data_IF_204944678525
#
_entry.id   IF_204944678525
#
_cell.length_a   1.000
_cell.length_b   1.000
_cell.length_c   1.000
_cell.angle_alpha   90.00
_cell.angle_beta   90.00
_cell.angle_gamma   90.00
#
_symmetry.space_group_name_H-M   'P 1'
#
loop_
_entity.id
_entity.type
_entity.pdbx_description
1 polymer ?
#
# COMPACT_ATOMS: atom_id res chain seq x y z
N UNK A 1 -26.89 -8.34 13.03
CA UNK A 1 -27.66 -7.54 12.44
C UNK A 1 -27.58 -7.75 10.94
N UNK A 2 -27.54 -8.44 10.24
CA UNK A 2 -27.56 -8.16 8.51
C UNK A 2 -28.55 -9.06 8.09
N UNK A 3 -29.32 -10.09 8.80
CA UNK A 3 -30.44 -11.17 8.44
C UNK A 3 -31.54 -10.61 7.26
N UNK A 4 -32.04 -9.06 7.78
CA UNK A 4 -32.95 -8.40 7.30
C UNK A 4 -33.42 -7.18 6.44
N UNK A 5 -31.86 -7.35 5.43
CA UNK A 5 -31.72 -6.62 4.46
C UNK A 5 -30.94 -6.73 3.19
N UNK A 6 -30.24 -7.86 3.10
CA UNK A 6 -29.84 -8.06 1.79
C UNK A 6 -30.82 -8.83 0.73
N UNK A 7 -32.18 -9.44 1.24
CA UNK A 7 -32.95 -9.64 -0.13
C UNK A 7 -33.39 -9.01 -1.00
N UNK A 8 -33.39 -7.80 -0.54
CA UNK A 8 -33.84 -6.36 -1.21
C UNK A 8 -33.00 -5.73 -2.24
N UNK A 9 -32.00 -6.37 -2.74
CA UNK A 9 -31.12 -5.29 -3.33
C UNK A 9 -30.31 -5.91 -4.72
N UNK A 10 -31.06 -5.78 -5.78
CA UNK A 10 -30.07 -5.98 -6.78
C UNK A 10 -29.27 -5.79 -7.76
N UNK A 11 -29.20 -4.55 -7.42
CA UNK A 11 -28.11 -3.68 -7.56
C UNK A 11 -26.71 -3.82 -6.96
N UNK A 12 -26.70 -4.58 -5.88
CA UNK A 12 -25.38 -4.94 -5.26
C UNK A 12 -23.67 -5.52 -5.78
N UNK A 13 -23.58 -5.20 -6.67
CA UNK A 13 -22.49 -5.15 -7.45
C UNK A 13 -20.93 -5.23 -6.67
N UNK A 14 -20.55 -4.39 -5.65
CA UNK A 14 -19.50 -4.80 -4.72
C UNK A 14 -20.02 -4.82 -3.03
N UNK A 15 -19.36 -5.26 -2.35
CA UNK A 15 -19.11 -5.85 -0.94
C UNK A 15 -17.47 -5.24 -0.18
N UNK A 16 -18.15 -4.75 0.43
CA UNK A 16 -16.97 -4.64 1.69
C UNK A 16 -17.06 -5.56 2.95
N UNK A 17 -16.10 -5.98 3.50
CA UNK A 17 -16.71 -6.93 4.75
C UNK A 17 -15.37 -6.68 5.37
N UNK A 18 -15.63 -5.96 6.75
CA UNK A 18 -14.97 -5.17 7.99
C UNK A 18 -14.40 -6.57 9.17
N UNK A 19 -14.64 -7.68 9.23
CA UNK A 19 -14.33 -8.56 10.64
C UNK A 19 -14.52 -10.17 10.18
N UNK A 20 -14.10 -10.90 10.83
CA UNK A 20 -14.34 -12.35 11.46
C UNK A 20 -15.59 -12.97 11.16
N UNK A 21 -16.62 -12.26 10.87
CA UNK A 21 -18.13 -12.41 10.54
C UNK A 21 -18.42 -14.15 9.73
N UNK A 22 -18.84 -14.82 10.65
CA UNK A 22 -18.75 -16.04 9.92
C UNK A 22 -19.34 -15.83 8.28
N UNK A 23 -18.94 -15.99 7.83
CA UNK A 23 -19.07 -16.11 6.01
C UNK A 23 -20.21 -16.59 5.68
N UNK A 24 -20.45 -17.97 6.28
CA UNK A 24 -21.87 -18.52 6.46
C UNK A 24 -23.29 -18.23 6.81
N UNK A 25 -22.73 -16.92 7.35
CA UNK A 25 -23.84 -15.96 7.30
C UNK A 25 -24.53 -15.16 6.18
N UNK A 26 -23.35 -14.73 5.54
CA UNK A 26 -23.66 -13.67 4.69
C UNK A 26 -23.98 -14.74 3.31
N UNK A 27 -23.24 -15.94 2.98
CA UNK A 27 -23.20 -17.03 1.42
C UNK A 27 -24.13 -18.30 2.14
N UNK A 28 -24.89 -18.26 3.28
CA UNK A 28 -25.84 -19.33 3.16
C UNK A 28 -26.70 -19.82 1.65
N UNK A 29 -26.52 -21.07 1.74
CA UNK A 29 -26.99 -21.37 0.31
C UNK A 29 -28.52 -21.04 -0.05
N UNK A 30 -29.07 -20.52 0.58
CA UNK A 30 -30.36 -20.07 0.27
C UNK A 30 -30.10 -18.40 -0.30
N UNK A 31 -28.63 -17.69 -0.50
CA UNK A 31 -28.21 -16.53 -1.23
C UNK A 31 -27.72 -16.51 -2.44
N UNK A 32 -28.32 -17.91 -3.11
CA UNK A 32 -27.62 -18.34 -4.66
C UNK A 32 -28.15 -17.29 -5.45
N UNK A 33 -27.16 -16.58 -6.18
CA UNK A 33 -27.75 -15.63 -7.34
C UNK A 33 -27.30 -13.97 -6.72
N UNK A 34 -26.82 -13.58 -6.07
CA UNK A 34 -26.18 -12.66 -5.93
C UNK A 34 -24.95 -12.14 -6.76
N UNK A 35 -25.30 -11.17 -7.98
CA UNK A 35 -24.48 -10.21 -9.14
C UNK A 35 -23.42 -10.15 -8.15
N UNK A 36 -22.59 -10.12 -7.61
CA UNK A 36 -21.49 -9.48 -7.03
C UNK A 36 -20.30 -9.70 -7.88
N UNK A 37 -19.47 -8.87 -8.25
CA UNK A 37 -18.87 -8.86 -9.12
C UNK A 37 -17.26 -8.09 -8.56
N UNK A 38 -16.95 -7.26 -6.92
CA UNK A 38 -15.86 -6.90 -6.40
C UNK A 38 -16.28 -6.98 -5.13
N UNK A 39 -15.47 -8.03 -4.09
CA UNK A 39 -15.42 -8.18 -2.99
C UNK A 39 -14.15 -7.61 -2.63
N UNK A 40 -14.28 -7.07 -1.28
CA UNK A 40 -13.17 -6.86 -0.40
C UNK A 40 -13.50 -7.00 1.02
N UNK A 41 -12.31 -7.86 1.56
CA UNK A 41 -12.68 -8.71 2.61
C UNK A 41 -11.00 -8.05 3.55
N UNK A 42 -11.39 -7.80 4.83
CA UNK A 42 -10.20 -7.33 5.91
C UNK A 42 -9.48 -8.87 6.31
N UNK A 43 -9.89 -9.78 6.64
CA UNK A 43 -9.85 -10.92 7.08
C UNK A 43 -10.40 -11.62 6.97
N UNK A 44 -9.41 -13.42 6.01
CA UNK A 44 -10.24 -14.64 5.44
C UNK A 44 -9.20 -15.88 6.50
N UNK A 45 -10.02 -16.56 5.95
CA UNK A 45 -9.19 -17.97 6.47
C UNK A 45 -8.76 -18.59 4.88
N UNK A 46 -8.19 -19.52 4.71
CA UNK A 46 -7.52 -20.01 2.89
C UNK A 46 -8.75 -20.82 2.52
N UNK A 47 -9.26 -21.69 3.49
CA UNK A 47 -10.89 -22.27 3.01
C UNK A 47 -11.77 -21.55 2.64
N UNK A 48 -12.24 -20.46 3.68
CA UNK A 48 -13.08 -19.24 3.01
C UNK A 48 -12.86 -18.95 1.78
N UNK A 49 -11.72 -18.11 1.15
CA UNK A 49 -11.18 -17.64 -0.08
C UNK A 49 -11.22 -18.68 -1.25
N UNK A 50 -11.89 -20.45 -1.35
CA UNK A 50 -11.59 -21.07 -1.89
C UNK A 50 -13.24 -21.29 -2.41
N UNK A 51 -13.92 -21.36 -1.39
CA UNK A 51 -15.52 -21.20 -1.21
C UNK A 51 -16.02 -19.90 -1.44
N UNK A 52 -15.12 -18.65 -1.19
CA UNK A 52 -15.95 -17.30 -2.04
C UNK A 52 -15.53 -17.41 -3.72
N UNK A 53 -14.16 -17.83 -3.85
CA UNK A 53 -14.01 -18.23 -5.65
C UNK A 53 -15.48 -19.29 -6.01
N UNK A 54 -15.69 -19.95 -5.24
CA UNK A 54 -16.40 -21.30 -5.84
C UNK A 54 -18.12 -20.68 -5.55
N UNK A 55 -18.42 -20.03 -4.69
CA UNK A 55 -19.50 -19.74 -4.31
C UNK A 55 -19.87 -18.14 -5.02
N UNK A 56 -19.14 -17.44 -5.56
CA UNK A 56 -19.16 -16.14 -6.58
C UNK A 56 -18.52 -16.40 -8.21
N UNK A 57 -19.30 -17.27 -8.63
CA UNK A 57 -18.93 -17.23 -9.94
C UNK A 57 -18.89 -15.99 -10.68
N UNK A 58 -19.75 -15.09 -11.09
CA UNK A 58 -19.61 -13.77 -11.20
C UNK A 58 -18.56 -12.69 -10.76
N UNK A 59 -17.11 -13.20 -9.50
CA UNK A 59 -16.72 -12.07 -9.23
C UNK A 59 -15.22 -12.12 -9.83
N UNK A 60 -15.43 -10.55 -10.16
CA UNK A 60 -14.23 -10.26 -11.28
C UNK A 60 -13.20 -9.33 -10.34
N UNK A 61 -13.29 -9.10 -9.28
CA UNK A 61 -12.25 -8.50 -8.15
C UNK A 61 -12.29 -8.77 -6.99
N UNK A 62 -11.02 -9.15 -6.33
CA UNK A 62 -11.08 -9.80 -4.88
C UNK A 62 -10.48 -8.86 -4.42
N UNK A 63 -10.47 -8.19 -3.11
CA UNK A 63 -9.42 -7.79 -2.52
C UNK A 63 -9.29 -8.43 -1.01
N UNK A 64 -8.12 -8.68 -0.52
CA UNK A 64 -7.94 -9.54 0.39
C UNK A 64 -6.92 -9.10 1.55
N UNK A 65 -7.32 -8.25 2.78
CA UNK A 65 -6.08 -8.09 3.18
C UNK A 65 -5.01 -8.88 4.05
N UNK A 66 -5.70 -9.91 5.38
CA UNK A 66 -4.98 -11.32 5.17
C UNK A 66 -5.68 -12.38 5.56
N UNK A 67 -4.91 -13.28 5.44
CA UNK A 67 -4.98 -14.55 5.52
C UNK A 67 -4.36 -15.05 6.79
N UNK A 68 -5.67 -15.68 7.25
CA UNK A 68 -5.21 -16.33 8.43
C UNK A 68 -4.82 -17.79 8.88
N UNK A 69 -3.43 -18.31 8.82
CA UNK A 69 -3.06 -19.07 8.90
C UNK A 69 -2.59 -20.13 10.11
N UNK A 70 -3.78 -19.64 11.12
CA UNK A 70 -3.74 -19.99 12.87
C UNK A 70 -4.77 -21.51 12.56
N UNK A 71 -5.42 -21.69 11.74
CA UNK A 71 -6.71 -22.60 11.80
C UNK A 71 -6.45 -23.30 10.67
N UNK A 72 -6.04 -23.24 9.66
CA UNK A 72 -5.69 -24.09 8.61
C UNK A 72 -5.31 -25.51 8.58
N UNK A 73 -5.98 -26.59 8.75
CA UNK A 73 -5.65 -28.41 9.00
C UNK A 73 -5.18 -28.43 7.59
N UNK A 74 -4.22 -29.17 7.34
CA UNK A 74 -3.64 -29.63 6.02
C UNK A 74 -4.13 -31.09 5.32
N UNK A 75 -5.88 -30.26 6.04
CA UNK A 75 -6.60 -31.17 4.87
C UNK A 75 -6.65 -31.04 3.23
N UNK A 76 -7.21 -31.48 2.58
CA UNK A 76 -6.50 -32.08 1.06
C UNK A 76 -7.85 -31.40 0.25
N UNK A 77 -7.55 -29.88 0.56
CA UNK A 77 -8.38 -28.83 -0.36
C UNK A 77 -8.30 -29.10 -1.47
N UNK A 78 -7.87 -29.96 -2.69
CA UNK A 78 -7.77 -30.20 -3.99
C UNK A 78 -9.20 -30.48 -4.73
N UNK A 79 -9.95 -31.10 -3.85
CA UNK A 79 -10.87 -31.57 -4.45
C UNK A 79 -12.39 -30.23 -4.02
N UNK A 80 -11.70 -29.22 -3.44
CA UNK A 80 -12.28 -27.75 -3.97
C UNK A 80 -11.90 -26.68 -4.45
N UNK A 81 -11.61 -27.07 -5.79
CA UNK A 81 -10.69 -26.36 -6.82
C UNK A 81 -11.93 -26.18 -7.47
N UNK A 82 -12.04 -24.56 -7.66
CA UNK A 82 -13.40 -23.97 -8.02
C UNK A 82 -12.12 -23.38 -9.62
N UNK A 83 -13.29 -22.80 -11.09
CA UNK A 83 -12.96 -22.26 -11.80
C UNK A 83 -13.21 -21.10 -11.78
N UNK A 84 -12.55 -20.30 -10.86
CA UNK A 84 -13.17 -18.61 -11.02
C UNK A 84 -12.64 -17.96 -12.53
N UNK A 85 -13.17 -18.12 -13.59
CA UNK A 85 -12.66 -17.86 -14.99
C UNK A 85 -13.26 -16.36 -15.12
N UNK A 86 -13.88 -15.87 -14.45
CA UNK A 86 -14.83 -13.90 -14.97
C UNK A 86 -13.34 -13.52 -13.43
N UNK A 87 -12.92 -14.22 -12.59
CA UNK A 87 -11.58 -13.41 -11.72
C UNK A 87 -10.55 -12.71 -12.75
N UNK A 88 -10.64 -11.37 -12.53
CA UNK A 88 -9.48 -10.07 -13.55
C UNK A 88 -8.57 -9.68 -12.81
N UNK A 89 -9.18 -9.45 -11.14
CA UNK A 89 -7.95 -9.09 -10.33
C UNK A 89 -7.63 -9.54 -8.86
N UNK A 90 -6.90 -10.27 -8.69
CA UNK A 90 -7.29 -10.35 -7.05
C UNK A 90 -5.64 -9.50 -6.36
N UNK A 91 -6.09 -9.31 -5.50
CA UNK A 91 -5.08 -8.60 -4.34
C UNK A 91 -4.93 -9.47 -3.01
N UNK A 92 -4.06 -9.91 -2.40
CA UNK A 92 -3.88 -10.20 -1.31
C UNK A 92 -2.64 -9.39 -0.71
N UNK A 93 -3.09 -8.41 0.81
CA UNK A 93 -2.25 -7.72 1.28
C UNK A 93 -0.93 -8.53 1.95
N UNK A 94 -1.40 -9.69 2.61
CA UNK A 94 -1.10 -10.66 3.34
C UNK A 94 -1.08 -11.85 3.37
N UNK A 95 -0.12 -13.04 2.73
CA UNK A 95 -0.69 -14.47 2.45
C UNK A 95 0.83 -15.57 2.74
N UNK A 96 0.31 -16.13 4.25
CA UNK A 96 1.30 -16.65 5.25
C UNK A 96 2.03 -17.84 4.49
N UNK A 97 1.34 -18.25 3.29
CA UNK A 97 1.22 -19.83 2.97
C UNK A 97 2.30 -19.86 2.23
N UNK A 98 2.58 -21.43 1.89
CA UNK A 98 3.77 -21.63 0.37
C UNK A 98 3.53 -21.45 -0.39
N UNK A 99 4.66 -21.13 -1.46
CA UNK A 99 4.43 -21.01 -2.79
C UNK A 99 3.34 -22.51 -4.01
N UNK A 100 3.40 -22.95 -3.28
CA UNK A 100 2.85 -24.69 -4.00
C UNK A 100 0.77 -24.29 -3.26
N UNK A 101 0.81 -23.20 -2.61
CA UNK A 101 -1.15 -23.05 -2.16
C UNK A 101 -1.16 -21.71 -2.82
N UNK A 102 -0.29 -20.97 -3.02
CA UNK A 102 -0.65 -20.07 -4.09
C UNK A 102 -0.80 -20.45 -5.85
N UNK A 103 0.31 -21.12 -5.86
CA UNK A 103 -0.17 -21.93 -7.30
C UNK A 103 -1.46 -22.37 -7.41
N UNK A 104 -1.74 -23.22 -6.35
CA UNK A 104 -3.00 -24.28 -6.49
C UNK A 104 -4.19 -23.12 -7.12
N UNK A 105 -3.95 -21.98 -6.00
CA UNK A 105 -4.94 -20.57 -6.36
C UNK A 105 -4.77 -19.75 -7.78
N UNK A 106 -4.05 -19.98 -8.36
CA UNK A 106 -3.91 -19.43 -9.58
C UNK A 106 -3.94 -20.39 -10.46
N UNK A 107 -3.87 -21.42 -10.66
CA UNK A 107 -4.80 -22.12 -11.57
C UNK A 107 -5.84 -22.49 -11.69
N UNK A 108 -7.04 -21.79 -10.46
CA UNK A 108 -8.09 -21.57 -9.99
C UNK A 108 -8.68 -20.46 -11.34
N UNK A 109 -7.72 -19.48 -11.75
CA UNK A 109 -8.19 -18.43 -11.69
C UNK A 109 -7.53 -17.92 -13.41
N UNK A 110 -7.67 -18.56 -14.34
CA UNK A 110 -7.12 -18.65 -15.74
C UNK A 110 -6.80 -17.45 -17.01
N UNK A 111 -8.06 -16.64 -16.33
CA UNK A 111 -8.13 -15.06 -16.67
C UNK A 111 -7.62 -13.84 -16.36
N UNK A 112 -7.14 -14.05 -14.92
CA UNK A 112 -6.41 -13.20 -13.92
C UNK A 112 -5.75 -12.56 -14.89
N UNK A 113 -6.02 -11.42 -15.15
CA UNK A 113 -5.16 -9.84 -15.32
C UNK A 113 -4.25 -8.75 -14.69
N UNK A 114 -4.70 -9.14 -13.43
CA UNK A 114 -4.29 -8.10 -12.20
C UNK A 114 -3.86 -9.30 -11.02
N UNK A 115 -2.52 -9.72 -10.33
CA UNK A 115 -2.09 -9.67 -9.49
C UNK A 115 -1.29 -9.12 -8.73
N UNK A 116 -1.76 -8.96 -7.50
CA UNK A 116 -1.23 -7.91 -6.28
C UNK A 116 -1.03 -8.78 -4.90
N UNK A 117 -0.05 -9.38 -4.55
CA UNK A 117 0.84 -10.06 -3.38
C UNK A 117 1.43 -9.73 -2.80
N UNK A 118 1.78 -9.57 -1.20
CA UNK A 118 2.45 -9.78 -0.53
C UNK A 118 3.01 -10.42 0.29
N UNK A 119 3.90 -11.31 0.59
CA UNK A 119 4.75 -12.02 1.60
C UNK A 119 5.99 -11.96 2.80
N UNK A 120 5.36 -12.33 4.22
CA UNK A 120 6.05 -11.79 4.52
C UNK A 120 6.89 -12.82 5.43
N UNK A 121 8.24 -12.94 5.42
CA UNK A 121 8.87 -14.09 6.07
C UNK A 121 9.24 -15.41 5.46
N UNK A 122 8.35 -15.63 4.25
CA UNK A 122 8.32 -16.62 3.54
C UNK A 122 9.00 -17.18 2.23
N UNK A 123 10.11 -17.65 2.77
CA UNK A 123 11.08 -17.73 1.79
C UNK A 123 10.70 -18.97 0.89
N UNK A 124 9.78 -19.70 0.87
CA UNK A 124 9.36 -20.69 -0.68
C UNK A 124 8.50 -19.65 -1.66
N UNK A 125 8.29 -18.32 -1.50
CA UNK A 125 7.87 -17.26 -2.74
C UNK A 125 8.67 -16.58 -3.22
N UNK A 126 10.18 -17.25 -2.83
CA UNK A 126 11.60 -16.44 -3.64
C UNK A 126 12.08 -17.49 -4.39
N UNK A 127 11.52 -17.98 -5.27
CA UNK A 127 12.25 -18.18 -6.98
C UNK A 127 11.06 -17.91 -8.43
N UNK A 128 12.70 -16.73 -8.63
CA UNK A 128 11.72 -16.06 -9.94
C UNK A 128 11.20 -17.04 -11.25
N UNK A 129 11.72 -18.31 -10.62
CA UNK A 129 12.02 -19.12 -12.31
C UNK A 129 10.67 -19.96 -12.10
N UNK A 130 10.16 -20.31 -10.36
CA UNK A 130 8.58 -20.89 -9.84
C UNK A 130 7.76 -20.12 -10.28
N UNK A 131 8.16 -18.75 -10.39
CA UNK A 131 6.82 -17.65 -10.23
C UNK A 131 7.01 -17.57 -12.09
N UNK A 132 7.82 -17.73 -12.74
CA UNK A 132 8.27 -17.28 -14.39
C UNK A 132 7.49 -18.31 -14.98
N UNK A 133 7.84 -19.53 -14.32
CA UNK A 133 7.16 -20.59 -15.05
C UNK A 133 5.74 -21.01 -15.20
N UNK A 134 5.03 -20.47 -13.45
CA UNK A 134 3.40 -20.37 -13.32
C UNK A 134 2.98 -19.36 -14.34
N UNK A 135 3.82 -18.42 -14.53
CA UNK A 135 2.89 -16.90 -15.05
C UNK A 135 2.66 -17.71 -16.83
N UNK A 136 3.89 -18.24 -17.40
CA UNK A 136 4.04 -18.69 -18.79
C UNK A 136 3.11 -19.94 -18.89
N UNK A 137 3.06 -20.72 -17.78
CA UNK A 137 1.62 -21.77 -18.02
C UNK A 137 0.84 -21.33 -17.98
N UNK A 138 0.43 -20.54 -17.41
CA UNK A 138 -1.36 -20.87 -16.33
C UNK A 138 -1.61 -19.40 -16.68
N UNK A 139 -0.98 -18.43 -16.69
CA UNK A 139 -1.46 -17.18 -16.61
C UNK A 139 -1.38 -16.04 -17.79
N UNK A 140 -1.57 -16.41 -18.76
CA UNK A 140 -1.26 -15.90 -20.19
C UNK A 140 -2.18 -14.65 -20.30
N UNK A 141 -3.08 -14.12 -19.68
CA UNK A 141 -3.74 -13.13 -19.57
C UNK A 141 -3.23 -12.11 -18.68
N UNK A 142 -2.24 -12.68 -17.59
CA UNK A 142 -1.36 -11.57 -16.46
C UNK A 142 -0.93 -10.07 -17.35
N UNK A 143 -1.60 -8.63 -16.96
CA UNK A 143 -0.71 -7.88 -17.10
C UNK A 143 0.02 -6.93 -16.51
N UNK A 144 -0.22 -7.25 -15.14
CA UNK A 144 -0.10 -6.20 -14.27
C UNK A 144 0.21 -7.25 -12.77
N UNK A 145 1.37 -7.42 -12.23
CA UNK A 145 2.03 -8.48 -11.65
C UNK A 145 2.77 -7.28 -10.76
N UNK A 146 2.19 -7.39 -9.32
CA UNK A 146 3.10 -6.98 -7.97
C UNK A 146 3.50 -7.53 -6.75
N UNK A 147 4.44 -8.10 -7.01
CA UNK A 147 4.76 -8.62 -5.27
C UNK A 147 5.78 -8.06 -4.84
N UNK A 148 5.63 -7.88 -3.42
CA UNK A 148 5.77 -7.07 -2.19
C UNK A 148 6.44 -8.02 -1.26
N UNK A 149 7.79 -8.10 -1.22
CA UNK A 149 8.44 -9.24 0.16
C UNK A 149 8.79 -8.70 1.07
N UNK A 150 9.02 -8.42 2.44
CA UNK A 150 9.78 -8.69 3.42
C UNK A 150 10.04 -10.20 4.45
N UNK A 151 11.73 -9.84 4.33
CA UNK A 151 12.19 -10.93 5.34
C UNK A 151 12.87 -10.15 6.34
N UNK A 152 12.78 -10.78 7.84
CA UNK A 152 13.93 -10.48 8.60
C UNK A 152 15.68 -11.22 8.55
N UNK A 153 15.66 -12.17 7.89
CA UNK A 153 16.83 -12.95 8.18
C UNK A 153 17.16 -12.52 5.95
N UNK A 154 18.17 -12.07 5.98
CA UNK A 154 18.81 -11.82 4.85
C UNK A 154 20.14 -12.78 5.03
N UNK A 155 20.50 -14.00 4.22
CA UNK A 155 21.46 -14.87 4.54
C UNK A 155 21.53 -14.48 2.81
N UNK A 156 22.90 -15.16 2.63
CA UNK A 156 23.43 -15.20 1.13
C UNK A 156 22.50 -16.33 0.41
N UNK A 157 21.67 -17.00 0.65
CA UNK A 157 20.45 -17.98 -0.34
C UNK A 157 19.66 -16.86 -0.68
N UNK A 158 19.12 -16.28 0.02
CA UNK A 158 18.07 -15.04 -0.43
C UNK A 158 18.81 -13.87 -1.66
N UNK A 159 19.98 -13.79 -1.55
CA UNK A 159 20.56 -13.25 -2.86
C UNK A 159 20.60 -13.40 -3.83
N UNK A 160 20.98 -15.11 -3.40
CA UNK A 160 21.07 -15.50 -5.19
C UNK A 160 19.52 -15.64 -5.74
N UNK A 161 18.60 -15.90 -4.78
CA UNK A 161 16.92 -16.05 -5.32
C UNK A 161 16.87 -14.94 -5.95
N UNK A 162 17.16 -13.44 -5.47
CA UNK A 162 16.66 -12.15 -5.75
C UNK A 162 17.05 -11.85 -6.61
N UNK A 163 18.52 -12.02 -7.30
CA UNK A 163 18.97 -12.02 -8.82
C UNK A 163 18.36 -13.16 -9.69
N UNK A 164 17.87 -13.58 -9.21
CA UNK A 164 16.67 -14.69 -10.40
C UNK A 164 15.70 -13.63 -11.07
N UNK A 165 15.43 -12.47 -9.99
CA UNK A 165 14.36 -11.63 -10.57
C UNK A 165 15.00 -10.50 -11.95
N UNK A 166 16.66 -10.78 -12.16
CA UNK A 166 17.02 -9.65 -13.51
C UNK A 166 16.80 -10.51 -14.49
N UNK A 167 16.13 -11.65 -14.97
CA UNK A 167 16.32 -12.00 -15.99
C UNK A 167 15.43 -10.81 -16.96
N UNK A 168 15.27 -11.42 -18.39
CA UNK A 168 15.11 -10.00 -19.21
C UNK A 168 13.38 -10.18 -19.29
N UNK A 169 12.99 -11.36 -18.94
CA UNK A 169 11.94 -11.48 -18.68
C UNK A 169 11.02 -10.53 -17.15
N UNK A 170 11.32 -10.33 -16.08
CA UNK A 170 11.36 -9.75 -15.17
C UNK A 170 11.87 -8.61 -15.10
N UNK A 171 12.96 -7.46 -16.12
CA UNK A 171 12.91 -6.37 -16.15
C UNK A 171 12.12 -6.18 -17.55
N UNK A 172 12.40 -6.53 -19.03
CA UNK A 172 12.08 -6.07 -20.15
C UNK A 172 10.23 -6.45 -20.29
N UNK A 173 9.61 -8.06 -20.10
CA UNK A 173 8.48 -7.93 -20.03
C UNK A 173 7.68 -7.75 -19.32
N UNK A 174 6.56 -7.09 -19.34
CA UNK A 174 5.55 -6.60 -18.64
C UNK A 174 5.62 -5.37 -17.53
N UNK A 175 6.62 -4.90 -17.44
CA UNK A 175 7.43 -3.87 -16.44
C UNK A 175 6.92 -4.43 -15.36
N UNK A 176 7.06 -5.83 -14.73
CA UNK A 176 6.53 -6.33 -13.41
C UNK A 176 7.38 -5.53 -12.02
N UNK A 177 6.43 -5.45 -11.42
CA UNK A 177 6.27 -4.44 -9.89
C UNK A 177 7.05 -5.31 -9.08
N UNK A 178 8.25 -5.70 -8.10
CA UNK A 178 8.73 -6.10 -7.63
C UNK A 178 9.38 -5.27 -6.41
N UNK A 179 8.73 -5.34 -4.95
CA UNK A 179 9.09 -4.43 -3.79
C UNK A 179 9.86 -5.64 -2.87
N UNK A 180 10.85 -5.05 -2.78
CA UNK A 180 11.87 -6.17 -1.19
C UNK A 180 11.93 -5.29 -0.25
N UNK A 181 11.89 -5.46 1.00
CA UNK A 181 12.20 -5.10 1.83
C UNK A 181 13.05 -6.01 2.63
N UNK A 182 14.06 -5.32 2.95
CA UNK A 182 15.27 -6.18 3.95
C UNK A 182 16.06 -5.15 5.33
N UNK A 183 16.04 -6.60 6.22
CA UNK A 183 15.61 -5.17 7.59
C UNK A 183 17.29 -5.43 8.05
N UNK A 184 17.94 -6.11 7.29
CA UNK A 184 19.23 -6.39 7.31
C UNK A 184 20.64 -5.89 6.59
N UNK A 185 21.82 -6.25 6.87
CA UNK A 185 23.14 -5.68 6.26
C UNK A 185 23.32 -6.01 5.16
N UNK A 186 22.92 -6.12 4.07
CA UNK A 186 22.93 -6.77 2.56
C UNK A 186 22.64 -6.51 1.56
N UNK A 187 23.34 -6.19 1.14
CA UNK A 187 23.78 -5.63 -0.51
C UNK A 187 23.00 -6.16 -1.31
N UNK A 188 21.56 -5.59 -1.71
CA UNK A 188 20.86 -6.22 -2.98
C UNK A 188 20.43 -5.50 -4.14
N UNK A 189 21.05 -5.46 -5.15
CA UNK A 189 20.46 -4.70 -6.69
C UNK A 189 19.49 -4.94 -6.93
N UNK A 190 18.53 -3.92 -6.96
CA UNK A 190 17.00 -3.62 -7.54
C UNK A 190 17.16 -2.82 -8.63
N UNK A 191 16.85 -3.19 -9.82
CA UNK A 191 17.42 -2.19 -10.86
C UNK A 191 15.99 -1.48 -11.66
N UNK A 192 14.83 -1.83 -11.22
CA UNK A 192 13.35 -2.05 -11.27
C UNK A 192 12.55 -1.01 -10.48
N UNK A 193 12.96 -0.82 -9.06
CA UNK A 193 12.78 -0.16 -8.22
C UNK A 193 11.90 1.34 -8.64
N UNK A 194 11.03 1.61 -8.59
CA UNK A 194 10.02 2.99 -8.41
C UNK A 194 10.02 3.37 -7.51
N UNK A 195 10.15 2.55 -6.23
CA UNK A 195 9.20 2.71 -5.19
C UNK A 195 10.69 2.84 -3.91
N UNK A 196 11.17 3.15 -3.06
CA UNK A 196 12.25 3.17 -2.42
C UNK A 196 11.62 3.25 -0.68
N UNK A 197 11.59 2.20 0.53
CA UNK A 197 11.14 2.20 1.77
C UNK A 197 12.86 2.28 2.32
N UNK A 198 12.99 2.99 3.31
CA UNK A 198 14.01 3.28 3.80
C UNK A 198 13.49 2.82 5.35
N UNK A 199 13.94 1.90 6.16
CA UNK A 199 14.19 1.52 7.66
C UNK A 199 15.35 2.25 8.28
N UNK A 200 14.52 2.74 9.93
CA UNK A 200 15.25 2.91 11.04
C UNK A 200 15.41 1.17 11.55
N UNK A 201 16.85 0.77 11.64
CA UNK A 201 17.30 -0.24 12.84
C UNK A 201 16.49 -0.26 14.19
N UNK A 202 15.00 -0.57 14.69
CA UNK A 202 14.17 -0.52 15.84
C UNK A 202 15.72 -1.78 16.89
N UNK A 203 16.32 -0.96 17.30
CA UNK A 203 16.80 -1.57 18.91
C UNK A 203 17.79 -1.79 18.77
N UNK A 204 18.85 -0.88 18.17
CA UNK A 204 20.66 -0.12 18.85
C UNK A 204 19.72 0.25 19.83
N UNK A 205 20.55 0.55 21.27
CA UNK A 205 19.80 0.67 22.99
C UNK A 205 20.68 2.27 22.69
N UNK A 206 19.37 3.43 23.23
CA UNK A 206 19.36 4.32 23.49
C UNK A 206 21.11 5.16 23.76
N UNK A 207 22.31 4.39 24.06
CA UNK A 207 23.45 5.13 24.45
C UNK A 207 24.59 5.00 23.38
N UNK A 208 24.51 4.42 21.99
CA UNK A 208 25.12 4.23 21.10
C UNK A 208 24.34 5.25 20.19
N UNK A 209 24.68 6.53 19.99
CA UNK A 209 24.48 7.04 18.75
C UNK A 209 25.45 6.86 17.57
N UNK A 210 24.99 5.78 17.16
CA UNK A 210 25.55 5.22 15.70
C UNK A 210 24.65 6.43 14.80
N UNK A 211 25.75 7.16 14.43
CA UNK A 211 26.30 8.01 13.54
C UNK A 211 25.39 7.26 12.22
N UNK A 212 24.52 7.94 11.68
CA UNK A 212 24.34 7.14 10.46
C UNK A 212 25.72 7.45 9.26
N UNK A 213 26.37 7.00 9.29
CA UNK A 213 27.81 6.85 8.56
C UNK A 213 27.60 7.11 7.32
N UNK A 214 27.07 7.87 6.15
CA UNK A 214 26.36 8.81 5.77
C UNK A 214 26.46 8.07 4.50
N UNK A 215 28.27 8.19 4.44
CA UNK A 215 28.73 8.36 2.59
C UNK A 215 28.72 6.64 2.39
N UNK A 216 28.68 5.66 3.30
CA UNK A 216 29.03 4.56 2.83
C UNK A 216 27.34 3.78 2.81
N UNK A 217 26.15 4.32 3.45
CA UNK A 217 25.07 3.75 2.69
C UNK A 217 24.49 4.27 1.51
N UNK A 218 25.50 5.60 1.67
CA UNK A 218 24.61 6.09 0.02
C UNK A 218 25.69 5.54 -0.64
N UNK A 219 26.52 5.25 -0.69
CA UNK A 219 27.57 3.87 -1.68
C UNK A 219 27.09 3.13 -1.86
N UNK A 220 26.68 1.97 -0.46
CA UNK A 220 25.78 0.69 -1.14
C UNK A 220 24.39 1.15 -1.46
N UNK A 221 23.99 2.03 -1.22
CA UNK A 221 22.41 2.32 -1.66
C UNK A 221 22.66 2.18 -3.13
N UNK A 222 23.39 3.06 -3.79
CA UNK A 222 23.72 3.17 -5.38
C UNK A 222 24.24 1.65 -5.76
N UNK A 223 24.99 1.04 -4.97
CA UNK A 223 25.31 -0.10 -5.60
C UNK A 223 24.08 -1.25 -5.47
N UNK A 224 22.78 -0.78 -5.16
CA UNK A 224 21.81 -1.71 -4.85
C UNK A 224 20.32 -0.96 -5.47
N UNK A 225 20.62 -0.60 -5.67
CA UNK A 225 19.12 0.57 -6.36
C UNK A 225 19.57 1.11 -7.45
N UNK A 226 18.59 1.41 -8.90
CA UNK A 226 19.13 2.69 -9.69
C UNK A 226 18.13 3.38 -9.19
N UNK A 227 18.78 4.96 -8.77
CA UNK A 227 18.26 5.85 -8.15
C UNK A 227 17.26 6.51 -8.98
N UNK A 228 18.10 6.48 -10.53
CA UNK A 228 17.37 7.34 -11.54
C UNK A 228 15.97 7.11 -11.81
N UNK A 229 15.47 5.61 -11.20
CA UNK A 229 14.17 5.17 -11.23
C UNK A 229 13.23 5.73 -10.61
N UNK A 230 13.35 5.62 -9.04
CA UNK A 230 12.78 5.84 -8.21
C UNK A 230 11.83 7.28 -8.59
N UNK A 231 10.48 6.76 -8.17
CA UNK A 231 9.72 8.36 -8.30
C UNK A 231 9.17 8.40 -6.77
N UNK A 232 9.13 7.43 -5.59
CA UNK A 232 8.47 7.18 -4.65
C UNK A 232 9.32 6.84 -3.37
N UNK A 233 9.46 7.84 -2.74
CA UNK A 233 10.78 7.56 -1.53
C UNK A 233 10.18 7.60 -0.08
N UNK A 234 9.73 6.99 0.56
CA UNK A 234 9.89 6.59 2.25
C UNK A 234 11.22 6.76 3.07
N UNK A 235 10.69 7.80 3.97
CA UNK A 235 12.03 7.95 5.08
C UNK A 235 11.30 7.82 6.46
N UNK A 236 12.03 6.83 7.11
CA UNK A 236 12.02 6.90 8.12
C UNK A 236 12.28 8.08 9.28
N UNK A 237 12.02 8.20 10.83
CA UNK A 237 12.35 9.24 11.80
C UNK A 237 13.61 9.35 11.83
N UNK A 238 14.32 10.32 11.26
CA UNK A 238 15.90 10.81 11.44
C UNK A 238 16.36 11.78 11.90
N UNK A 239 17.02 11.78 12.30
CA UNK A 239 17.79 13.56 12.85
C UNK A 239 17.61 14.21 11.64
N UNK A 240 17.57 15.85 12.35
CA UNK A 240 17.58 16.73 10.52
C UNK A 240 18.94 16.68 10.06
N UNK A 241 20.10 16.66 10.91
CA UNK A 241 21.33 16.36 10.02
C UNK A 241 21.47 15.40 9.17
N UNK A 242 21.24 14.19 9.39
CA UNK A 242 21.17 12.84 8.59
C UNK A 242 20.12 12.73 7.87
N UNK A 243 19.18 13.52 7.89
CA UNK A 243 17.97 13.25 6.50
C UNK A 243 17.87 15.04 5.72
N UNK A 244 19.10 15.47 5.95
CA UNK A 244 19.32 17.12 5.29
C UNK A 244 20.44 16.12 4.06
N UNK A 245 21.39 15.63 4.69
CA UNK A 245 22.64 15.15 4.02
C UNK A 245 21.91 13.41 2.68
N UNK A 246 20.96 12.97 3.63
CA UNK A 246 20.44 11.99 2.42
C UNK A 246 19.36 12.16 1.61
N UNK A 247 18.72 13.29 1.92
CA UNK A 247 17.95 14.06 0.82
C UNK A 247 18.67 14.36 -0.33
N UNK A 248 19.62 15.89 0.26
CA UNK A 248 20.91 16.06 -0.68
C UNK A 248 20.87 15.17 -1.96
N UNK A 249 21.73 14.37 -1.38
CA UNK A 249 21.96 13.05 -2.41
C UNK A 249 21.20 12.43 -3.13
N UNK A 250 20.07 12.08 -2.40
CA UNK A 250 19.30 11.17 -3.10
C UNK A 250 18.63 11.85 -4.29
N UNK A 251 18.25 13.45 -3.63
CA UNK A 251 17.77 14.05 -5.12
C UNK A 251 18.44 14.78 -6.17
N UNK A 252 19.98 14.53 -5.86
CA UNK A 252 20.95 14.54 -7.07
C UNK A 252 20.85 13.40 -8.04
N UNK A 253 20.34 11.98 -7.53
CA UNK A 253 20.47 10.81 -8.14
C UNK A 253 19.52 10.73 -8.66
N UNK A 254 17.97 10.80 -8.62
CA UNK A 254 16.58 10.42 -8.55
C UNK A 254 16.05 11.40 -8.99
N UNK A 255 16.23 12.20 -10.12
CA UNK A 255 15.13 13.04 -11.22
C UNK A 255 13.96 12.83 -11.10
N UNK A 256 13.23 11.78 -10.82
CA UNK A 256 11.78 11.35 -10.94
C UNK A 256 11.12 11.42 -9.79
N UNK A 257 11.92 11.49 -8.74
CA UNK A 257 11.13 11.62 -7.63
C UNK A 257 9.92 12.71 -7.47
N UNK A 258 9.23 11.92 -7.11
CA UNK A 258 7.96 13.30 -7.35
C UNK A 258 6.91 12.79 -6.00
N UNK A 259 7.06 11.34 -5.08
CA UNK A 259 6.33 11.09 -4.26
C UNK A 259 7.44 11.40 -2.81
N UNK A 260 6.97 11.80 -2.17
CA UNK A 260 7.59 11.75 -0.74
C UNK A 260 7.10 11.25 0.87
N UNK A 261 7.26 10.27 1.78
CA UNK A 261 6.62 9.87 2.49
C UNK A 261 8.02 9.78 4.04
N UNK A 262 7.73 11.35 4.81
CA UNK A 262 8.11 11.55 5.97
C UNK A 262 7.62 11.64 7.17
N UNK A 263 8.34 12.11 8.39
CA UNK A 263 7.26 12.33 9.35
C UNK A 263 7.14 14.19 8.81
N UNK A 264 6.20 14.00 9.83
CA UNK A 264 5.59 15.78 9.41
C UNK A 264 6.60 16.58 10.04
N UNK A 265 7.00 16.15 11.22
CA UNK A 265 8.17 17.53 12.08
C UNK A 265 8.70 17.18 11.68
N UNK A 266 9.86 16.04 11.07
CA UNK A 266 10.99 16.09 10.11
C UNK A 266 10.97 17.36 9.09
N UNK A 267 9.99 17.25 7.88
CA UNK A 267 9.74 18.04 6.95
C UNK A 267 9.44 19.28 7.58
N UNK A 268 9.22 19.83 8.36
CA UNK A 268 8.77 21.12 8.84
C UNK A 268 10.13 21.89 9.44
N UNK A 269 11.00 20.95 10.07
CA UNK A 269 12.30 21.72 10.19
C UNK A 269 13.36 21.37 8.97
N UNK A 270 13.31 20.94 8.24
CA UNK A 270 13.62 21.05 6.14
C UNK A 270 13.05 22.41 5.90
N UNK A 271 11.78 22.94 6.47
CA UNK A 271 11.19 24.28 5.74
C UNK A 271 12.16 25.30 5.84
N UNK A 272 13.23 25.81 6.52
CA UNK A 272 14.44 26.60 7.03
C UNK A 272 15.54 26.60 5.42
N UNK A 273 15.22 25.50 4.75
CA UNK A 273 16.73 24.92 3.80
C UNK A 273 16.46 25.39 2.53
N UNK A 274 17.71 25.73 2.27
CA UNK A 274 17.45 25.60 0.44
C UNK A 274 17.03 24.46 -0.21
N UNK A 275 16.78 22.62 0.36
CA UNK A 275 16.68 21.90 0.53
C UNK A 275 15.24 21.84 0.24
N UNK A 276 14.58 22.52 1.20
CA UNK A 276 13.41 22.76 0.73
C UNK A 276 12.56 23.22 -0.24
N UNK A 277 13.65 24.38 -1.00
CA UNK A 277 12.77 24.38 -2.46
C UNK A 277 12.95 23.64 -3.59
N UNK A 278 13.86 22.62 -3.60
CA UNK A 278 14.32 21.92 -4.42
C UNK A 278 13.32 20.45 -4.28
N UNK A 279 13.02 20.35 -2.96
CA UNK A 279 12.19 19.40 -2.49
C UNK A 279 10.66 19.84 -3.07
N UNK A 280 9.86 21.33 -2.98
CA UNK A 280 8.47 21.81 -3.68
C UNK A 280 8.86 21.96 -5.49
N UNK A 281 9.95 21.79 -6.23
CA UNK A 281 10.05 21.47 -7.45
C UNK A 281 9.57 20.05 -8.13
N UNK A 282 9.83 19.32 -7.26
CA UNK A 282 10.02 17.97 -7.57
C UNK A 282 8.70 16.99 -7.09
N UNK A 283 8.24 17.31 -5.63
CA UNK A 283 7.77 16.45 -5.22
C UNK A 283 6.09 16.98 -5.16
N UNK A 284 5.33 16.21 -5.58
CA UNK A 284 3.51 16.43 -6.14
C UNK A 284 2.75 15.67 -5.10
N UNK A 285 3.31 14.63 -4.47
CA UNK A 285 2.70 13.81 -3.99
C UNK A 285 3.44 13.46 -2.30
N UNK A 286 2.76 14.04 -1.69
CA UNK A 286 3.14 14.05 0.09
C UNK A 286 2.49 13.17 1.11
N UNK A 287 3.30 12.27 1.93
CA UNK A 287 2.64 11.53 2.87
C UNK A 287 3.23 11.94 4.02
N UNK A 288 2.58 12.10 5.34
CA UNK A 288 3.32 12.63 6.50
C UNK A 288 2.85 11.98 7.67
N UNK A 289 3.66 10.50 7.88
CA UNK A 289 3.87 10.27 9.08
C UNK A 289 3.67 10.85 9.91
N UNK A 290 3.05 10.59 11.07
CA UNK A 290 2.73 11.43 12.55
C UNK A 290 3.03 10.27 13.43
N UNK A 291 3.57 10.15 15.06
CA UNK A 291 3.53 9.65 16.58
C UNK A 291 2.59 10.45 17.19
N UNK A 292 2.12 11.84 16.33
CA UNK A 292 0.66 12.30 17.51
C UNK A 292 -0.25 12.04 16.54
N UNK A 293 -1.69 12.38 17.00
CA UNK A 293 -2.77 12.50 16.65
C UNK A 293 -2.81 13.27 15.35
N UNK A 294 -1.86 14.80 15.12
CA UNK A 294 -2.15 15.68 14.26
C UNK A 294 -0.65 15.58 13.60
N UNK A 295 -0.55 15.70 12.20
CA UNK A 295 0.99 16.44 11.61
C UNK A 295 1.07 18.01 11.43
N UNK A 296 -0.02 18.68 12.26
CA UNK A 296 0.43 20.05 12.68
C UNK A 296 -0.25 20.50 13.85
N UNK A 297 0.86 21.26 14.73
CA UNK A 297 0.50 21.36 15.75
C UNK A 297 -0.73 22.15 16.10
N UNK A 298 -0.84 23.55 15.05
CA UNK A 298 -1.45 24.94 14.85
C UNK A 298 -1.39 25.22 13.32
N UNK A 299 -2.37 26.33 13.29
CA UNK A 299 -2.32 26.91 11.67
C UNK A 299 -1.34 27.72 11.15
N UNK A 300 -0.19 27.99 12.26
CA UNK A 300 0.75 28.76 11.90
C UNK A 300 1.60 28.05 11.10
N UNK A 301 2.06 26.61 11.65
CA UNK A 301 2.38 25.61 11.08
C UNK A 301 2.25 24.95 9.92
N UNK A 302 1.06 24.86 9.85
CA UNK A 302 0.00 24.61 8.86
C UNK A 302 -0.32 25.58 7.48
N UNK A 303 0.17 26.88 7.94
CA UNK A 303 -0.06 27.83 7.01
C UNK A 303 1.44 28.38 6.48
N UNK A 304 2.45 28.00 7.24
CA UNK A 304 3.99 27.46 7.25
C UNK A 304 3.85 27.00 5.63
N UNK A 305 3.69 25.53 6.07
CA UNK A 305 3.46 24.33 5.17
C UNK A 305 2.85 24.75 3.75
N UNK A 306 1.70 25.11 3.60
CA UNK A 306 1.41 25.69 2.54
C UNK A 306 1.86 26.33 1.40
N UNK A 307 2.66 27.54 2.41
CA UNK A 307 3.35 28.85 1.41
C UNK A 307 4.84 28.05 0.67
N UNK A 308 5.35 27.03 1.43
CA UNK A 308 6.47 26.38 0.95
C UNK A 308 6.45 25.46 -0.06
N UNK A 309 4.87 24.54 0.07
CA UNK A 309 4.55 23.73 -0.72
C UNK A 309 3.47 23.58 -1.96
N UNK A 310 3.20 24.95 -2.17
CA UNK A 310 2.09 24.75 -3.20
C UNK A 310 1.77 23.81 -3.89
N UNK A 311 2.78 23.25 -4.51
CA UNK A 311 2.53 22.63 -5.88
C UNK A 311 1.69 21.02 -5.43
N UNK A 312 1.50 20.94 -4.14
CA UNK A 312 1.57 19.47 -3.71
C UNK A 312 -0.42 19.19 -4.52
N UNK A 313 -0.48 17.96 -5.16
CA UNK A 313 -1.26 17.51 -5.68
C UNK A 313 -2.15 16.50 -5.30
N UNK A 314 -1.49 15.41 -4.37
CA UNK A 314 -1.58 14.88 -3.34
C UNK A 314 -1.09 14.79 -2.17
N UNK A 315 -2.12 14.07 -1.50
CA UNK A 315 -1.47 14.97 0.22
C UNK A 315 -2.17 13.67 1.25
N UNK A 316 -1.51 12.89 1.71
CA UNK A 316 -1.90 12.40 3.01
C UNK A 316 -1.28 12.53 4.56
N UNK A 317 -1.83 12.90 5.36
CA UNK A 317 -1.71 13.29 6.44
C UNK A 317 -2.71 13.05 8.01
N UNK A 318 -2.40 12.95 9.06
CA UNK A 318 -3.07 13.26 10.50
C UNK A 318 -3.59 14.67 10.53
N UNK A 319 -5.18 14.80 10.99
CA UNK A 319 -5.51 15.61 11.12
C UNK A 319 -6.71 15.85 12.95
N UNK A 320 -6.59 16.72 13.32
CA UNK A 320 -7.01 16.33 14.87
C UNK A 320 -8.77 16.97 14.86
N UNK A 321 -8.67 17.58 13.66
CA UNK A 321 -10.00 18.59 13.44
C UNK A 321 -9.87 18.57 11.59
N UNK A 322 -11.48 18.64 11.51
CA UNK A 322 -11.94 18.87 9.98
C UNK A 322 -11.38 20.71 9.43
N UNK A 323 -11.67 21.00 10.34
CA UNK A 323 -11.56 22.59 9.61
C UNK A 323 -10.07 22.72 9.79
N UNK A 324 -9.33 22.29 10.21
CA UNK A 324 -7.39 22.03 9.54
C UNK A 324 -7.74 21.40 8.37
N UNK A 325 -8.22 20.27 7.72
CA UNK A 325 -7.65 20.02 6.67
C UNK A 325 -8.56 20.95 5.68
N UNK A 326 -10.27 21.21 5.95
CA UNK A 326 -10.58 22.23 4.53
C UNK A 326 -9.74 23.45 4.56
N UNK A 327 -9.00 24.18 5.61
CA UNK A 327 -7.76 25.01 5.87
C UNK A 327 -7.51 24.60 4.46
N UNK A 328 -6.48 23.44 4.99
CA UNK A 328 -5.13 23.06 3.68
C UNK A 328 -5.90 22.76 2.32
N UNK A 329 -7.26 22.28 2.07
CA UNK A 329 -7.88 21.55 1.04
C UNK A 329 -8.16 23.29 0.14
N UNK A 330 -8.22 24.30 0.93
CA UNK A 330 -8.31 25.84 0.51
C UNK A 330 -6.85 26.58 0.06
N UNK A 331 -6.08 26.53 0.52
CA UNK A 331 -4.77 27.21 0.64
C UNK A 331 -4.21 26.52 -0.72
N UNK A 332 -4.18 24.90 -0.65
CA UNK A 332 -3.18 24.25 -1.64
C UNK A 332 -4.01 24.31 -2.61
N UNK A 333 -4.04 25.41 -4.20
CA UNK A 333 -4.71 25.15 -4.99
C UNK A 333 -4.66 24.27 -6.19
N UNK A 334 -3.04 23.03 -5.72
CA UNK A 334 -2.59 22.37 -6.80
C UNK A 334 -3.31 21.14 -6.77
N UNK A 335 -3.89 21.02 -4.96
CA UNK A 335 -4.31 19.89 -4.87
C UNK A 335 -5.62 19.03 -5.27
N UNK A 336 -5.60 17.99 -6.05
CA UNK A 336 -6.48 17.24 -6.37
C UNK A 336 -6.78 15.89 -5.38
N UNK A 337 -5.88 15.57 -4.32
CA UNK A 337 -6.30 14.39 -3.48
C UNK A 337 -5.72 15.06 -2.33
N UNK A 338 -7.10 14.45 -1.30
CA UNK A 338 -6.22 14.65 0.43
C UNK A 338 -7.00 13.44 0.91
N UNK A 339 -5.89 13.04 1.69
CA UNK A 339 -6.54 11.45 2.46
C UNK A 339 -6.16 11.63 4.15
N UNK A 340 -6.74 12.86 4.58
CA UNK A 340 -7.54 13.01 6.18
C UNK A 340 -7.29 11.46 7.35
N UNK A 341 -6.37 11.58 7.96
CA UNK A 341 -6.71 10.64 9.07
C UNK A 341 -6.90 11.08 10.26
N UNK A 342 -7.89 10.53 10.95
CA UNK A 342 -9.08 11.31 11.73
C UNK A 342 -8.58 10.40 12.88
N UNK A 343 -8.77 10.78 14.57
CA UNK A 343 -8.61 9.63 15.53
C UNK A 343 -10.29 9.12 15.56
N UNK A 344 -10.40 7.76 16.01
CA UNK A 344 -12.04 7.26 15.88
C UNK A 344 -12.60 7.90 16.70
N UNK A 345 -12.67 8.59 17.80
CA UNK A 345 -13.01 9.48 18.76
C UNK A 345 -14.19 10.48 18.03
N UNK A 346 -13.72 10.88 16.51
CA UNK A 346 -14.49 11.69 15.84
C UNK A 346 -16.22 10.98 15.63
N UNK A 347 -17.40 11.54 16.29
CA UNK A 347 -18.76 11.17 15.70
C UNK A 347 -19.00 11.74 13.96
N UNK A 348 -19.03 10.47 13.59
CA UNK A 348 -19.37 10.46 12.17
C UNK A 348 -20.90 11.69 11.70
N UNK A 349 -21.99 11.51 12.85
CA UNK A 349 -22.70 12.70 12.62
C UNK A 349 -22.57 14.07 12.27
N UNK A 350 -21.36 14.24 12.59
CA UNK A 350 -20.59 16.11 12.63
C UNK A 350 -19.89 15.63 11.18
N UNK A 351 -19.27 15.21 10.90
CA UNK A 351 -18.72 14.69 10.03
C UNK A 351 -19.65 14.94 8.46
N UNK A 352 -19.98 14.07 8.17
CA UNK A 352 -21.42 13.62 7.29
C UNK A 352 -21.70 14.35 6.91
N UNK A 353 -22.53 15.60 8.15
CA UNK A 353 -23.43 16.63 7.01
C UNK A 353 -22.28 17.45 6.84
N UNK A 354 -21.16 17.78 7.90
CA UNK A 354 -20.47 19.48 7.61
C UNK A 354 -19.62 18.53 5.98
N UNK A 355 -19.57 17.32 5.95
CA UNK A 355 -18.73 17.45 4.07
C UNK A 355 -19.79 17.57 3.12
N UNK A 356 -20.96 16.79 3.57
CA UNK A 356 -22.08 17.31 2.34
C UNK A 356 -22.12 18.49 2.10
N UNK A 357 -22.16 19.85 2.72
CA UNK A 357 -22.36 20.87 2.20
C UNK A 357 -21.08 21.37 1.38
N UNK A 358 -20.09 21.40 1.79
CA UNK A 358 -18.53 21.35 1.40
C UNK A 358 -18.04 20.76 0.07
N UNK A 359 -19.03 19.77 -0.31
CA UNK A 359 -18.41 18.93 -1.31
C UNK A 359 -19.14 19.45 -2.42
N UNK A 360 -19.99 20.05 -2.79
CA UNK A 360 -21.20 21.18 -3.46
C UNK A 360 -20.20 22.07 -3.70
N UNK A 361 -19.28 22.96 -2.77
CA UNK A 361 -18.37 24.06 -3.34
C UNK A 361 -17.46 23.68 -3.90
N UNK A 362 -16.94 22.56 -4.00
CA UNK A 362 -15.79 22.27 -4.39
C UNK A 362 -15.46 21.23 -5.70
N UNK A 363 -16.80 20.65 -6.09
CA UNK A 363 -17.06 19.61 -6.93
C UNK A 363 -16.62 18.47 -6.29
N UNK A 364 -16.70 18.03 -5.27
CA UNK A 364 -15.87 17.00 -4.22
C UNK A 364 -16.27 15.73 -4.41
N UNK A 365 -15.36 14.87 -5.03
CA UNK A 365 -16.08 13.09 -4.57
C UNK A 365 -15.51 12.85 -2.79
N UNK A 366 -15.88 12.10 -2.15
CA UNK A 366 -15.39 11.78 -1.05
C UNK A 366 -15.70 10.03 -0.39
N UNK A 367 -14.63 9.05 0.05
CA UNK A 367 -14.65 7.84 0.52
C UNK A 367 -14.37 8.47 2.39
N UNK A 368 -14.90 7.33 2.63
CA UNK A 368 -14.67 7.35 4.31
C UNK A 368 -14.28 5.80 4.50
N UNK A 369 -13.27 5.25 5.02
CA UNK A 369 -12.76 4.46 5.24
C UNK A 369 -12.46 4.34 7.04
N UNK A 370 -12.95 2.93 7.32
CA UNK A 370 -12.87 2.77 9.06
C UNK A 370 -11.47 2.35 9.13
N UNK A 371 -11.03 2.35 9.66
CA UNK A 371 -9.37 1.64 10.54
C UNK A 371 -9.92 1.27 11.71
N UNK A 372 -8.90 0.33 12.30
CA UNK A 372 -9.27 -0.05 13.65
C UNK A 372 -8.72 0.81 14.49
N UNK A 373 -8.03 1.99 14.53
CA UNK A 373 -8.02 2.90 15.35
C UNK A 373 -8.30 4.13 14.88
N UNK A 374 -8.75 4.40 13.72
CA UNK A 374 -8.77 5.81 13.20
C UNK A 374 -9.65 5.80 11.81
N UNK A 375 -10.48 6.85 11.64
CA UNK A 375 -11.11 7.16 10.38
C UNK A 375 -10.21 8.07 9.29
N UNK A 376 -10.35 7.40 7.74
CA UNK A 376 -9.70 7.66 7.48
C UNK A 376 -10.59 8.46 6.44
N UNK A 377 -10.39 9.79 5.91
CA UNK A 377 -11.71 10.42 4.53
C UNK A 377 -10.76 10.55 3.54
N UNK A 378 -10.90 10.27 2.47
CA UNK A 378 -10.47 10.52 1.17
C UNK A 378 -11.39 11.52 0.33
N UNK A 379 -10.61 12.67 0.14
CA UNK A 379 -11.57 13.81 -0.85
C UNK A 379 -10.81 13.63 -2.36
N UNK A 380 -11.75 13.61 -3.29
CA UNK A 380 -10.83 14.04 -4.55
C UNK A 380 -11.43 15.60 -5.11
N UNK A 381 -10.68 16.14 -5.18
CA UNK A 381 -10.92 17.67 -5.84
C UNK A 381 -11.49 17.99 -6.91
N UNK A 382 -12.66 18.13 -8.16
CA UNK A 382 -12.73 18.51 -9.05
C UNK A 382 -12.73 20.11 -9.30
N UNK A 383 -11.24 20.82 -9.68
CA UNK A 383 -11.19 22.02 -9.94
C UNK A 383 -11.16 22.12 -11.34
N UNK A 384 -12.27 23.35 -11.95
CA UNK A 384 -12.41 23.26 -13.36
C UNK A 384 -11.28 24.28 -13.82
#
# INVERSE_FOLDING_TARGET
MLKSTLPSMPQLSSVYLESQSPMNEIFSPTNVYLPITNLTTQYLEFSELLQILHDLPLLNCLNVGYINSEYDSDEDLSNQLCNAVHLRKLNINEFPYSFEKIKMLLQCTPNLAHLALSAHNNLSMFDAHQWEDLIVSSLHNLNAFKFSFTTTNANKNIMSKLKQFRSDFWLKKHQWFTDYVLREDTECYIPCADSLILTSKAGLDKTETTQFCEKKYLGILKTIVNLSNIRSLRIPKMNQRDLSLLLTEILKEAPRLTSLSLYAKDLLELCNNELCQDLNKRITNLHLDTDTVTSFRDYDELNRFCKIFPSISQMTCGFDKLERMLYLMKQLSSLSVVNGIFPQFWYFHDLSFRFGTLTSEWNAVYEVDYLETSLRLRVWIGRE
#
